data_IF_688126479710
#
_entry.id   IF_688126479710
#
_cell.length_a   1.000
_cell.length_b   1.000
_cell.length_c   1.000
_cell.angle_alpha   90.00
_cell.angle_beta   90.00
_cell.angle_gamma   90.00
#
_symmetry.space_group_name_H-M   'P 1'
#
loop_
_entity.id
_entity.type
_entity.pdbx_description
1 polymer ?
#
# COMPACT_ATOMS: atom_id res chain seq x y z
N UNK A 1 -9.66 -23.08 -20.79
CA UNK A 1 -9.33 -23.62 -19.73
C UNK A 1 -8.01 -21.70 -19.18
N UNK A 2 -7.48 -21.25 -20.30
CA UNK A 2 -6.77 -19.99 -19.77
C UNK A 2 -7.29 -18.16 -19.69
N UNK A 3 -8.64 -18.54 -19.91
CA UNK A 3 -9.06 -17.07 -20.04
C UNK A 3 -9.78 -16.72 -18.61
N UNK A 4 -10.57 -17.20 -17.94
CA UNK A 4 -11.70 -17.09 -17.51
C UNK A 4 -11.21 -16.99 -15.42
N UNK A 5 -9.90 -17.69 -15.17
CA UNK A 5 -9.41 -17.32 -13.90
C UNK A 5 -8.71 -15.98 -13.68
N UNK A 6 -8.87 -15.78 -14.72
CA UNK A 6 -8.57 -13.81 -14.97
C UNK A 6 -9.50 -12.88 -14.10
N UNK A 7 -10.71 -13.53 -13.50
CA UNK A 7 -11.61 -12.41 -12.82
C UNK A 7 -11.89 -12.22 -11.91
N UNK A 8 -11.00 -13.06 -10.62
CA UNK A 8 -11.21 -13.00 -8.92
C UNK A 8 -9.99 -12.09 -8.84
N UNK A 9 -9.15 -11.30 -9.40
CA UNK A 9 -8.42 -10.45 -9.23
C UNK A 9 -8.30 -9.62 -10.53
N UNK A 10 -8.60 -8.18 -10.18
CA UNK A 10 -8.67 -6.67 -10.75
C UNK A 10 -8.11 -7.03 -11.96
N UNK A 11 -8.92 -7.18 -13.01
CA UNK A 11 -8.39 -6.54 -14.38
C UNK A 11 -10.25 -6.78 -15.58
N UNK A 12 -10.87 -5.83 -15.55
CA UNK A 12 -12.10 -6.32 -16.27
C UNK A 12 -11.58 -5.14 -17.34
N UNK A 13 -11.16 -5.71 -18.04
CA UNK A 13 -11.19 -4.49 -20.01
C UNK A 13 -12.34 -4.80 -20.23
N UNK A 14 -12.75 -3.39 -19.45
CA UNK A 14 -13.83 -2.35 -20.32
C UNK A 14 -13.46 -1.82 -21.45
N UNK A 15 -13.86 -2.28 -22.79
CA UNK A 15 -14.06 -2.05 -23.50
C UNK A 15 -15.53 -2.27 -24.05
N UNK A 16 -16.88 -1.92 -23.32
CA UNK A 16 -18.22 -1.27 -24.16
C UNK A 16 -18.66 -0.58 -23.13
N UNK A 17 -19.58 0.44 -23.97
CA UNK A 17 -19.84 1.88 -23.58
C UNK A 17 -20.61 2.01 -22.22
N UNK A 18 -20.25 2.00 -21.05
CA UNK A 18 -20.69 2.35 -20.13
C UNK A 18 -20.74 4.08 -19.63
N UNK A 19 -21.49 4.61 -18.89
CA UNK A 19 -21.85 6.14 -18.61
C UNK A 19 -20.68 6.65 -17.57
N UNK A 20 -20.36 5.63 -16.74
CA UNK A 20 -19.31 5.89 -15.96
C UNK A 20 -18.13 5.40 -16.62
N UNK A 21 -16.99 6.28 -16.19
CA UNK A 21 -15.98 6.43 -16.90
C UNK A 21 -14.88 5.04 -15.98
N UNK A 22 -14.27 4.63 -16.77
CA UNK A 22 -13.75 3.06 -16.19
C UNK A 22 -13.03 2.59 -14.67
N UNK A 23 -12.41 3.75 -14.12
CA UNK A 23 -11.95 4.23 -13.38
C UNK A 23 -12.81 3.80 -11.96
N UNK A 24 -14.08 4.27 -11.85
CA UNK A 24 -14.73 4.25 -11.31
C UNK A 24 -15.54 3.00 -11.02
N UNK A 25 -15.56 2.21 -12.08
CA UNK A 25 -15.70 1.06 -12.10
C UNK A 25 -14.95 0.08 -11.31
N UNK A 26 -13.64 0.22 -11.75
CA UNK A 26 -12.74 -0.65 -10.80
C UNK A 26 -12.90 -0.20 -9.69
N UNK A 27 -12.90 1.14 -9.12
CA UNK A 27 -13.16 1.47 -7.53
C UNK A 27 -14.25 0.74 -7.22
N UNK A 28 -15.10 0.83 -7.63
CA UNK A 28 -16.85 0.35 -7.00
C UNK A 28 -16.71 -1.45 -6.93
N UNK A 29 -15.84 -1.59 -8.14
CA UNK A 29 -15.92 -3.02 -7.76
C UNK A 29 -15.18 -3.67 -6.33
N UNK A 30 -13.88 -2.87 -6.41
CA UNK A 30 -12.69 -3.12 -5.35
C UNK A 30 -13.78 -3.16 -3.84
N UNK A 31 -14.37 -2.05 -3.77
CA UNK A 31 -15.25 -1.97 -2.48
C UNK A 31 -16.28 -2.77 -2.54
N UNK A 32 -16.68 -2.93 -3.09
CA UNK A 32 -17.75 -4.44 -3.14
C UNK A 32 -17.12 -5.92 -3.05
N UNK A 33 -15.53 -6.11 -3.04
CA UNK A 33 -15.38 -6.91 -2.41
C UNK A 33 -14.76 -6.94 -1.45
N UNK A 34 -14.34 -5.93 -1.08
CA UNK A 34 -13.58 -5.64 0.56
C UNK A 34 -14.38 -5.99 1.67
N UNK A 35 -15.50 -6.27 1.30
CA UNK A 35 -16.12 -6.83 2.48
C UNK A 35 -16.12 -8.41 2.96
N UNK A 36 -15.66 -8.74 1.95
CA UNK A 36 -15.30 -10.74 1.50
C UNK A 36 -14.96 -11.00 2.94
N UNK A 37 -14.79 -11.63 3.69
CA UNK A 37 -13.92 -11.79 4.49
C UNK A 37 -13.35 -13.43 4.61
N UNK A 38 -13.56 -14.27 4.22
CA UNK A 38 -13.26 -15.70 3.67
C UNK A 38 -14.05 -16.43 2.54
N UNK A 39 -13.09 -17.15 2.67
CA UNK A 39 -13.02 -18.20 1.08
C UNK A 39 -15.08 -18.85 1.06
N UNK A 40 -15.18 -19.15 2.38
CA UNK A 40 -17.01 -19.79 2.63
C UNK A 40 -17.82 -18.48 1.62
N UNK A 41 -17.13 -17.51 2.47
CA UNK A 41 -18.02 -16.19 1.69
C UNK A 41 -18.09 -15.93 0.16
N UNK A 42 -16.99 -15.70 0.06
CA UNK A 42 -17.01 -15.84 -1.57
C UNK A 42 -17.42 -16.84 -2.39
N UNK A 43 -17.42 -18.48 -2.16
CA UNK A 43 -17.90 -19.18 -2.49
C UNK A 43 -19.46 -18.96 -2.39
N UNK A 44 -20.13 -18.97 -1.29
CA UNK A 44 -21.72 -18.74 -1.60
C UNK A 44 -22.21 -18.02 -1.75
N UNK A 45 -21.57 -16.26 -1.57
CA UNK A 45 -21.95 -14.94 -2.25
C UNK A 45 -22.24 -14.66 -3.56
N UNK A 46 -21.13 -15.67 -4.01
CA UNK A 46 -20.53 -15.00 -5.32
C UNK A 46 -20.34 -16.14 -6.68
N UNK A 47 -19.68 -17.03 -6.06
CA UNK A 47 -18.88 -18.16 -6.77
C UNK A 47 -19.33 -19.36 -7.26
N UNK A 48 -20.57 -19.88 -6.00
CA UNK A 48 -21.32 -20.85 -6.67
C UNK A 48 -23.04 -20.62 -7.26
N UNK A 49 -22.73 -19.35 -7.01
CA UNK A 49 -24.15 -18.77 -8.11
C UNK A 49 -23.90 -18.14 -9.67
N UNK A 50 -22.59 -18.34 -9.53
CA UNK A 50 -21.67 -18.32 -11.11
C UNK A 50 -22.19 -19.48 -11.66
N UNK A 51 -21.21 -20.21 -10.89
CA UNK A 51 -21.26 -21.84 -11.44
C UNK A 51 -22.24 -22.49 -12.08
N UNK A 52 -23.23 -22.28 -11.04
CA UNK A 52 -24.81 -22.55 -11.63
C UNK A 52 -25.78 -21.85 -12.43
N UNK A 53 -25.63 -20.75 -12.43
CA UNK A 53 -25.62 -19.61 -14.25
C UNK A 53 -25.35 -20.58 -15.12
N UNK A 54 -23.67 -20.77 -14.95
CA UNK A 54 -23.06 -20.82 -16.11
C UNK A 54 -22.47 -22.36 -16.09
N UNK A 55 -23.10 -23.56 -15.66
CA UNK A 55 -23.05 -24.84 -16.05
C UNK A 55 -22.17 -25.75 -16.74
N UNK A 56 -22.85 -25.20 -18.01
CA UNK A 56 -22.06 -25.36 -19.20
C UNK A 56 -20.51 -25.51 -19.44
N UNK A 57 -20.30 -24.73 -18.61
CA UNK A 57 -18.51 -24.51 -18.56
C UNK A 57 -17.61 -24.88 -17.92
N UNK A 58 -18.32 -26.03 -16.86
CA UNK A 58 -17.94 -27.13 -15.92
C UNK A 58 -18.11 -28.05 -16.34
N UNK A 59 -17.09 -29.03 -16.35
CA UNK A 59 -17.38 -30.43 -16.68
C UNK A 59 -18.19 -31.53 -15.80
N UNK A 60 -19.22 -31.84 -15.84
CA UNK A 60 -20.31 -32.84 -15.56
C UNK A 60 -19.87 -33.99 -14.55
N UNK A 61 -19.92 -33.15 -13.08
CA UNK A 61 -18.61 -34.29 -12.26
C UNK A 61 -19.99 -33.96 -11.01
N UNK A 62 -20.18 -35.30 -10.06
CA UNK A 62 -21.09 -34.93 -9.53
C UNK A 62 -21.21 -34.17 -8.13
N UNK A 63 -19.89 -33.23 -7.98
CA UNK A 63 -19.85 -32.16 -6.79
C UNK A 63 -21.15 -30.99 -7.47
N UNK A 64 -21.12 -30.69 -6.31
CA UNK A 64 -22.36 -29.65 -6.11
C UNK A 64 -21.53 -28.24 -6.58
N UNK A 65 -22.51 -26.93 -6.91
CA UNK A 65 -21.73 -26.09 -7.63
C UNK A 65 -20.80 -25.37 -5.86
N UNK A 66 -21.42 -25.52 -4.86
CA UNK A 66 -20.67 -24.73 -3.75
C UNK A 66 -19.46 -25.95 -3.70
N UNK A 67 -19.27 -27.06 -3.76
CA UNK A 67 -18.34 -27.92 -3.65
C UNK A 67 -17.26 -27.46 -4.64
N UNK A 68 -17.54 -27.42 -5.72
CA UNK A 68 -16.57 -27.15 -7.25
C UNK A 68 -15.90 -25.40 -7.01
N UNK A 69 -17.21 -24.37 -6.38
CA UNK A 69 -16.17 -23.16 -6.15
C UNK A 69 -15.56 -23.50 -5.27
N UNK A 70 -15.73 -24.28 -4.16
CA UNK A 70 -14.68 -24.10 -2.98
C UNK A 70 -12.98 -24.58 -3.76
N UNK A 71 -13.18 -25.94 -4.57
CA UNK A 71 -11.73 -26.63 -4.47
C UNK A 71 -11.61 -25.88 -5.48
N UNK A 72 -12.18 -25.23 -6.48
CA UNK A 72 -10.75 -24.21 -7.47
C UNK A 72 -9.98 -23.20 -6.88
N UNK A 73 -11.22 -22.15 -5.62
CA UNK A 73 -10.57 -21.29 -5.21
C UNK A 73 -9.51 -21.70 -4.33
N UNK A 74 -9.96 -22.95 -3.18
CA UNK A 74 -8.67 -23.55 -2.70
C UNK A 74 -7.54 -23.91 -3.42
N UNK A 75 -7.70 -24.72 -4.24
CA UNK A 75 -6.92 -24.93 -5.64
C UNK A 75 -5.87 -23.88 -6.23
N UNK A 76 -6.37 -22.31 -6.33
CA UNK A 76 -5.83 -21.34 -6.88
C UNK A 76 -5.32 -20.67 -5.23
N UNK A 77 -5.39 -20.55 -4.37
CA UNK A 77 -5.20 -19.75 -3.81
C UNK A 77 -3.81 -20.63 -3.07
N UNK A 78 -4.15 -21.99 -3.12
CA UNK A 78 -2.82 -23.16 -2.56
C UNK A 78 -1.35 -22.55 -3.37
N UNK A 79 -1.71 -22.54 -5.16
CA UNK A 79 -0.90 -22.88 -6.03
C UNK A 79 -0.29 -21.23 -5.91
N UNK A 80 -0.44 -20.11 -5.72
CA UNK A 80 -0.52 -18.72 -5.39
C UNK A 80 0.06 -18.73 -4.03
N UNK A 81 0.34 -19.41 -2.95
CA UNK A 81 0.32 -19.21 -1.52
C UNK A 81 0.05 -18.04 -1.07
N UNK A 82 -1.43 -17.80 -1.34
CA UNK A 82 -2.49 -17.23 -0.79
C UNK A 82 -3.70 -17.53 0.11
N UNK A 83 -3.52 -18.19 0.46
CA UNK A 83 -3.96 -19.26 1.50
C UNK A 83 -4.47 -18.25 2.90
N UNK A 84 -3.20 -17.79 3.22
CA UNK A 84 -3.35 -17.30 4.67
C UNK A 84 -3.02 -15.95 4.26
N UNK A 85 -3.72 -14.73 2.96
CA UNK A 85 -3.61 -14.02 3.12
C UNK A 85 -5.08 -13.38 2.12
N UNK A 86 -5.70 -14.67 2.12
CA UNK A 86 -7.00 -14.39 1.54
C UNK A 86 -7.32 -12.65 1.54
N UNK A 87 -7.80 -11.79 0.62
CA UNK A 87 -8.06 -10.78 0.58
C UNK A 87 -7.66 -9.69 1.66
N UNK A 88 -6.56 -9.65 2.32
CA UNK A 88 -5.96 -8.89 3.16
C UNK A 88 -5.02 -7.68 2.57
N UNK A 89 -5.34 -7.87 1.22
CA UNK A 89 -5.05 -6.54 0.26
C UNK A 89 -5.40 -6.48 -0.75
N UNK A 90 -6.03 -5.11 -1.20
CA UNK A 90 -6.92 -5.06 -2.60
C UNK A 90 -6.11 -3.86 -3.29
N UNK A 91 -5.55 -4.65 -4.46
CA UNK A 91 -4.96 -3.77 -5.64
C UNK A 91 -5.87 -4.13 -6.56
N UNK A 92 -5.73 -2.20 -7.08
CA UNK A 92 -6.55 -2.02 -8.58
C UNK A 92 -5.45 -1.81 -9.70
N UNK A 93 -5.61 -2.66 -10.97
CA UNK A 93 -4.93 -2.20 -11.58
C UNK A 93 -5.57 -2.00 -13.49
N UNK A 94 -5.94 -0.27 -13.10
CA UNK A 94 -6.30 0.08 -14.73
C UNK A 94 -5.27 -0.63 -16.04
N UNK A 95 -5.94 -0.95 -17.08
CA UNK A 95 -5.00 -0.97 -17.97
C UNK A 95 -5.63 -0.79 -19.49
N UNK A 96 -5.08 0.23 -19.84
CA UNK A 96 -5.81 0.59 -21.64
C UNK A 96 -4.71 1.11 -22.40
N UNK A 97 -4.99 1.39 -24.07
CA UNK A 97 -3.84 1.88 -24.88
C UNK A 97 -3.75 3.15 -24.46
N UNK A 98 -4.41 3.73 -23.98
CA UNK A 98 -4.17 5.18 -23.08
C UNK A 98 -5.15 5.65 -22.51
N UNK A 99 -4.59 6.76 -21.47
CA UNK A 99 -5.31 7.37 -20.32
C UNK A 99 -5.32 8.81 -20.66
N UNK A 100 -6.22 9.55 -20.42
CA UNK A 100 -6.84 11.07 -20.57
C UNK A 100 -6.16 11.44 -19.15
N UNK A 101 -6.17 13.09 -19.09
CA UNK A 101 -5.59 13.88 -17.87
C UNK A 101 -6.40 13.82 -16.99
N UNK A 102 -7.60 13.35 -17.13
CA UNK A 102 -8.70 13.45 -16.12
C UNK A 102 -8.89 12.56 -14.90
N UNK A 103 -8.29 11.29 -15.64
CA UNK A 103 -8.66 9.92 -14.96
C UNK A 103 -6.63 10.10 -14.51
N UNK A 104 -5.94 10.35 -15.47
CA UNK A 104 -4.76 10.52 -14.74
C UNK A 104 -4.50 11.04 -13.65
N UNK A 105 -5.29 12.37 -13.14
CA UNK A 105 -4.91 13.13 -12.08
C UNK A 105 -5.94 12.47 -11.09
N UNK A 106 -7.13 11.89 -11.63
CA UNK A 106 -7.63 11.13 -10.32
C UNK A 106 -7.00 9.96 -9.93
N UNK A 107 -6.55 9.80 -10.52
CA UNK A 107 -5.04 8.29 -10.55
C UNK A 107 -3.91 8.26 -9.24
N UNK A 108 -3.59 9.67 -10.20
CA UNK A 108 -2.29 10.36 -8.89
C UNK A 108 -2.87 10.87 -8.12
N UNK A 109 -4.02 11.28 -7.63
CA UNK A 109 -4.80 11.67 -6.19
C UNK A 109 -4.81 10.54 -4.99
N UNK A 110 -5.60 9.12 -5.84
CA UNK A 110 -5.57 8.02 -5.43
C UNK A 110 -4.39 7.21 -5.09
N UNK A 111 -3.56 7.40 -5.52
CA UNK A 111 -2.06 6.84 -5.08
C UNK A 111 -1.48 7.97 -4.51
N UNK A 112 -1.42 9.29 -4.44
CA UNK A 112 -0.95 10.33 -3.14
C UNK A 112 -1.48 10.28 -1.81
N UNK A 113 -3.36 9.61 -2.00
CA UNK A 113 -3.99 9.32 -1.16
C UNK A 113 -3.93 7.60 -0.93
N UNK A 114 -2.65 7.22 -0.79
CA UNK A 114 -2.40 5.69 -0.55
C UNK A 114 -3.31 4.45 -1.08
N UNK A 115 -4.11 4.76 -2.13
CA UNK A 115 -4.92 3.75 -2.72
C UNK A 115 -4.24 2.93 -3.49
N UNK A 116 -3.18 1.46 -3.45
CA UNK A 116 -2.77 0.93 -4.31
C UNK A 116 -3.92 0.43 -5.55
N UNK A 117 -3.48 1.48 -6.43
CA UNK A 117 -3.61 1.33 -7.79
C UNK A 117 -2.86 2.00 -8.89
N UNK A 118 -2.75 1.02 -10.05
CA UNK A 118 -1.43 0.90 -11.10
C UNK A 118 -2.35 1.54 -12.39
N UNK A 119 -1.98 2.69 -13.03
CA UNK A 119 -1.95 2.77 -14.50
C UNK A 119 -1.10 1.95 -15.36
N UNK A 120 -1.72 1.16 -16.56
CA UNK A 120 -0.31 0.51 -17.22
C UNK A 120 -1.30 0.66 -18.44
N UNK A 121 -0.35 1.31 -19.72
CA UNK A 121 -0.37 1.59 -20.90
C UNK A 121 -0.25 0.77 -21.60
N UNK A 122 -0.85 -0.11 -22.72
CA UNK A 122 -0.45 -1.30 -23.24
C UNK A 122 -1.15 -0.96 -24.55
N UNK A 123 0.61 -0.96 -25.53
CA UNK A 123 0.33 -0.21 -26.77
C UNK A 123 1.08 -2.17 -27.62
N UNK A 124 0.29 -2.63 -28.96
CA UNK A 124 0.25 -3.42 -29.90
C UNK A 124 1.72 -2.85 -30.68
N UNK A 125 2.84 -3.51 -30.87
CA UNK A 125 4.23 -3.08 -31.47
C UNK A 125 4.59 -4.53 -32.44
N UNK A 126 4.79 -3.99 -33.79
CA UNK A 126 5.32 -5.36 -34.87
C UNK A 126 6.74 -5.08 -34.50
N UNK A 127 7.84 -5.86 -34.80
CA UNK A 127 9.05 -5.96 -34.69
C UNK A 127 9.36 -7.19 -35.76
N UNK A 128 10.23 -7.32 -36.98
CA UNK A 128 10.40 -8.21 -37.81
C UNK A 128 9.56 -9.39 -37.79
N UNK A 129 8.11 -8.74 -38.36
CA UNK A 129 7.08 -9.75 -38.28
C UNK A 129 6.56 -10.48 -37.64
N UNK A 130 6.76 -9.87 -36.22
CA UNK A 130 6.64 -10.25 -34.66
C UNK A 130 5.71 -9.65 -34.41
N UNK A 131 4.40 -9.91 -33.39
CA UNK A 131 4.27 -8.71 -32.53
C UNK A 131 4.26 -9.40 -31.46
N UNK A 132 4.59 -7.82 -31.02
CA UNK A 132 4.61 -7.83 -28.94
C UNK A 132 4.12 -6.53 -28.45
N UNK A 133 3.95 -6.61 -27.34
CA UNK A 133 3.14 -5.68 -26.20
C UNK A 133 4.21 -5.43 -26.00
N UNK A 134 3.99 -4.00 -25.94
CA UNK A 134 5.06 -2.69 -25.01
C UNK A 134 3.82 -2.60 -23.61
N UNK A 135 3.94 -2.91 -22.75
CA UNK A 135 3.87 -2.38 -21.33
C UNK A 135 4.36 -1.24 -20.54
N UNK A 136 3.76 -0.44 -20.69
CA UNK A 136 4.52 1.01 -19.92
C UNK A 136 3.90 1.26 -18.37
N UNK A 137 4.28 1.58 -17.70
CA UNK A 137 3.48 1.97 -16.38
C UNK A 137 3.32 3.67 -16.20
N UNK A 138 2.25 4.21 -16.29
CA UNK A 138 2.31 5.65 -15.68
C UNK A 138 2.12 6.17 -14.62
N UNK A 139 0.92 5.36 -13.91
CA UNK A 139 1.06 5.46 -12.42
C UNK A 139 1.46 4.37 -11.84
N UNK A 140 1.75 4.09 -10.17
CA UNK A 140 2.69 5.20 -10.00
C UNK A 140 4.16 5.20 -10.66
N UNK A 141 4.36 6.58 -11.25
CA UNK A 141 5.71 6.93 -11.98
C UNK A 141 7.32 6.16 -11.35
N UNK A 142 7.56 5.16 -12.22
CA UNK A 142 8.78 4.50 -11.86
C UNK A 142 9.96 5.62 -11.18
N UNK A 143 10.23 5.72 -10.17
CA UNK A 143 11.09 6.34 -9.61
C UNK A 143 12.99 5.91 -10.09
N UNK A 144 13.55 6.77 -10.30
CA UNK A 144 15.08 5.84 -9.93
C UNK A 144 15.84 5.08 -9.08
N UNK A 145 15.15 4.74 -7.57
CA UNK A 145 14.97 3.96 -6.76
C UNK A 145 14.91 2.77 -7.71
N UNK A 146 13.45 2.55 -7.70
CA UNK A 146 13.05 1.27 -8.51
C UNK A 146 13.48 0.52 -9.03
N UNK A 147 14.74 0.96 -9.77
CA UNK A 147 15.55 0.39 -10.62
C UNK A 147 16.68 -0.63 -10.03
N UNK A 148 17.40 0.51 -8.67
CA UNK A 148 18.26 -0.39 -8.15
C UNK A 148 17.88 -1.90 -7.47
N UNK A 149 18.35 -3.02 -7.87
CA UNK A 149 18.19 -4.35 -7.42
C UNK A 149 18.93 -4.22 -5.71
N UNK A 150 17.78 -4.37 -4.76
CA UNK A 150 18.59 -4.80 -3.36
C UNK A 150 19.16 -5.53 -3.60
N UNK A 151 20.38 -5.94 -3.45
CA UNK A 151 21.59 -6.91 -2.89
C UNK A 151 20.57 -7.96 -1.78
N UNK A 152 20.02 -9.07 -2.18
CA UNK A 152 19.95 -10.57 -1.29
C UNK A 152 21.18 -10.45 -0.46
N UNK A 153 20.82 -11.18 0.89
CA UNK A 153 21.42 -11.05 2.05
C UNK A 153 22.03 -12.86 1.44
N UNK A 154 22.80 -12.89 0.94
CA UNK A 154 22.98 -14.38 0.37
C UNK A 154 23.72 -14.41 1.77
N UNK A 155 22.85 -15.25 2.96
CA UNK A 155 23.49 -15.90 4.24
C UNK A 155 22.62 -15.80 5.03
N UNK A 156 21.33 -16.18 4.94
CA UNK A 156 19.94 -16.87 6.35
C UNK A 156 19.47 -17.96 5.17
N UNK A 157 19.64 -18.99 6.14
CA UNK A 157 18.36 -19.94 5.63
C UNK A 157 16.96 -20.10 5.57
N UNK A 158 16.52 -20.15 4.65
CA UNK A 158 14.79 -20.58 4.19
C UNK A 158 13.97 -20.78 5.39
N UNK A 159 13.99 -20.17 6.40
CA UNK A 159 12.83 -19.68 7.45
C UNK A 159 13.70 -18.37 8.31
N UNK A 160 12.76 -17.23 7.76
CA UNK A 160 12.35 -16.03 8.60
C UNK A 160 11.03 -15.65 8.26
N UNK A 161 10.27 -15.81 8.80
CA UNK A 161 8.89 -15.03 9.06
C UNK A 161 9.82 -13.44 8.98
N UNK A 162 9.66 -12.35 8.31
CA UNK A 162 9.85 -11.51 8.79
C UNK A 162 8.88 -10.70 7.43
N UNK A 163 7.55 -10.66 8.16
CA UNK A 163 6.43 -9.42 7.40
C UNK A 163 7.32 -8.23 7.43
N UNK A 164 9.14 -7.93 7.35
CA UNK A 164 8.76 -6.25 7.01
C UNK A 164 7.72 -5.76 5.94
N UNK A 165 6.53 -5.08 6.61
CA UNK A 165 5.52 -4.01 5.91
C UNK A 165 6.77 -2.93 5.61
N UNK A 166 6.78 -3.01 4.51
CA UNK A 166 7.39 -2.26 3.69
C UNK A 166 6.70 -0.79 3.89
N UNK A 167 7.00 0.03 5.10
CA UNK A 167 6.28 1.41 5.71
C UNK A 167 6.49 2.25 4.07
N UNK A 168 5.88 2.98 3.72
CA UNK A 168 5.71 3.57 2.67
C UNK A 168 6.17 5.04 3.39
N UNK A 169 6.93 5.55 2.78
CA UNK A 169 7.50 6.75 3.95
C UNK A 169 6.89 8.17 3.55
N UNK A 170 5.77 7.69 2.89
CA UNK A 170 4.09 8.81 2.97
C UNK A 170 3.42 8.22 4.09
N UNK A 171 3.26 7.63 4.47
CA UNK A 171 2.24 7.14 5.71
C UNK A 171 2.91 7.11 7.25
N UNK A 172 4.28 7.76 7.17
CA UNK A 172 4.46 8.26 8.74
C UNK A 172 3.85 9.41 9.37
N UNK A 173 3.71 9.00 10.46
CA UNK A 173 2.43 9.89 11.30
C UNK A 173 3.17 11.10 11.38
N UNK A 174 3.00 12.40 11.34
CA UNK A 174 3.14 13.96 11.40
C UNK A 174 2.86 14.32 13.07
N UNK A 175 4.16 15.37 12.87
CA UNK A 175 4.12 15.88 14.47
C UNK A 175 3.23 15.99 15.34
N UNK A 176 1.73 16.55 14.96
CA UNK A 176 1.03 16.21 15.44
C UNK A 176 0.23 14.85 15.87
N UNK A 177 0.54 13.72 15.53
CA UNK A 177 -0.12 12.34 15.60
C UNK A 177 1.35 11.89 16.66
N UNK A 178 2.52 12.63 16.63
CA UNK A 178 3.25 12.34 17.76
C UNK A 178 2.79 12.81 19.09
N UNK A 179 2.23 13.85 19.06
CA UNK A 179 2.06 14.54 20.35
C UNK A 179 0.87 13.67 20.65
N UNK A 180 -0.25 13.52 19.79
CA UNK A 180 -1.54 12.89 20.02
C UNK A 180 -1.28 11.76 20.91
N UNK A 181 0.04 10.64 20.53
CA UNK A 181 0.92 9.24 21.23
C UNK A 181 1.66 9.59 22.25
N UNK A 182 1.84 10.84 22.46
CA UNK A 182 2.48 11.21 23.69
C UNK A 182 4.26 10.57 23.46
N UNK A 183 4.28 10.06 22.50
CA UNK A 183 5.67 10.06 21.81
C UNK A 183 6.37 11.50 22.12
N UNK A 184 5.71 12.52 22.05
CA UNK A 184 6.58 14.27 22.39
C UNK A 184 5.40 14.69 23.17
N UNK A 185 6.16 15.47 24.33
CA UNK A 185 5.02 16.55 25.16
C UNK A 185 5.55 17.78 24.91
N UNK A 186 4.41 18.96 25.49
CA UNK A 186 5.07 19.87 25.65
C UNK A 186 6.21 19.99 26.75
N UNK A 187 7.79 20.44 26.43
CA UNK A 187 8.54 20.91 27.65
C UNK A 187 9.45 19.76 27.14
N UNK A 188 9.48 18.98 26.12
CA UNK A 188 10.66 17.74 25.85
C UNK A 188 11.49 18.75 24.99
N UNK A 189 12.93 17.76 25.24
CA UNK A 189 13.56 18.02 24.87
C UNK A 189 14.72 17.27 23.34
N UNK A 190 14.97 18.03 22.11
CA UNK A 190 14.69 17.68 20.92
C UNK A 190 16.68 17.94 21.08
N UNK A 191 17.23 16.92 20.44
CA UNK A 191 18.47 17.59 19.54
C UNK A 191 18.60 17.01 18.18
N UNK A 192 19.51 17.75 17.25
CA UNK A 192 20.03 17.49 16.15
C UNK A 192 21.56 16.41 15.95
N UNK A 193 21.31 14.75 16.03
CA UNK A 193 22.23 13.62 15.35
C UNK A 193 23.57 14.10 14.95
N UNK A 194 24.76 14.03 15.77
CA UNK A 194 25.56 14.99 15.15
C UNK A 194 26.60 16.07 15.46
N UNK A 195 25.38 16.56 16.01
CA UNK A 195 25.18 18.48 16.45
C UNK A 195 25.63 19.01 17.44
N UNK A 196 26.50 19.08 18.60
CA UNK A 196 26.87 20.00 19.41
C UNK A 196 25.93 20.98 19.58
N UNK A 197 25.36 21.39 21.27
CA UNK A 197 24.87 22.42 21.36
C UNK A 197 22.70 23.10 19.83
N UNK A 198 22.91 21.82 19.93
CA UNK A 198 21.36 21.74 18.80
C UNK A 198 20.17 21.21 19.67
N UNK A 199 20.47 21.61 21.01
CA UNK A 199 19.01 21.32 22.16
C UNK A 199 18.14 22.48 21.97
N UNK A 200 16.87 22.19 21.33
CA UNK A 200 15.44 22.80 21.41
C UNK A 200 14.39 21.97 22.53
N UNK A 201 13.44 22.91 23.30
CA UNK A 201 12.26 22.55 23.85
C UNK A 201 11.22 22.15 22.80
N UNK A 202 10.59 21.49 22.83
CA UNK A 202 9.11 20.92 22.26
C UNK A 202 8.16 22.03 22.41
N UNK A 203 7.88 22.98 21.80
CA UNK A 203 6.37 23.67 22.66
C UNK A 203 5.28 23.02 22.07
N UNK A 204 4.82 22.90 20.82
CA UNK A 204 3.49 22.26 20.03
C UNK A 204 3.98 21.58 19.30
N UNK A 205 3.06 20.80 18.42
CA UNK A 205 3.42 20.30 17.11
C UNK A 205 4.00 20.44 16.24
N UNK A 206 3.85 22.01 15.57
CA UNK A 206 3.85 22.75 14.81
C UNK A 206 5.82 23.82 14.99
N UNK A 207 5.44 23.90 16.49
CA UNK A 207 6.45 25.34 17.08
C UNK A 207 7.65 24.13 17.97
N UNK A 208 9.31 24.98 17.25
CA UNK A 208 9.90 24.11 19.27
C UNK A 208 10.25 25.56 19.15
N UNK A 209 11.12 25.84 20.36
CA UNK A 209 12.06 26.95 20.79
C UNK A 209 13.00 26.52 21.35
N UNK A 210 14.27 27.28 19.95
CA UNK A 210 15.98 27.69 20.16
C UNK A 210 16.63 28.27 20.49
N UNK A 211 17.09 28.37 21.27
CA UNK A 211 18.18 29.49 22.26
C UNK A 211 16.65 30.60 22.14
N UNK A 212 16.11 30.52 22.90
CA UNK A 212 14.45 31.73 22.89
C UNK A 212 14.12 32.17 22.24
N UNK A 213 13.88 31.79 20.49
CA UNK A 213 13.51 31.81 19.38
C UNK A 213 12.54 30.46 19.20
N UNK A 214 10.96 31.03 18.78
CA UNK A 214 10.08 30.05 18.49
C UNK A 214 10.31 29.61 16.78
N UNK A 215 10.77 28.75 16.52
CA UNK A 215 10.78 28.16 15.00
C UNK A 215 9.78 26.89 14.89
N UNK A 216 9.86 26.41 13.37
CA UNK A 216 9.41 25.31 13.31
C UNK A 216 10.37 24.32 13.09
N UNK A 217 9.90 23.18 13.61
CA UNK A 217 10.98 22.01 13.46
C UNK A 217 12.17 22.20 12.41
N UNK A 218 11.28 22.34 11.31
CA UNK A 218 12.30 22.43 10.33
C UNK A 218 13.06 23.55 9.71
N UNK A 219 12.93 24.47 10.62
CA UNK A 219 13.79 26.16 10.80
C UNK A 219 14.71 25.75 11.60
N UNK A 220 14.23 24.84 12.71
CA UNK A 220 15.52 24.63 13.80
C UNK A 220 16.73 23.87 13.30
N UNK A 221 15.99 22.44 12.65
CA UNK A 221 16.81 21.85 12.06
C UNK A 221 17.90 22.56 10.58
N UNK A 222 17.63 23.30 9.80
CA UNK A 222 17.78 24.36 8.72
C UNK A 222 19.27 24.79 9.70
N UNK A 223 18.47 25.63 10.47
CA UNK A 223 19.45 27.08 11.10
C UNK A 223 20.31 26.46 12.50
N UNK A 224 20.29 24.94 12.87
CA UNK A 224 21.78 23.92 13.09
C UNK A 224 22.23 23.95 12.30
N UNK A 225 22.27 22.93 11.24
CA UNK A 225 22.77 22.58 9.88
C UNK A 225 23.51 23.03 9.24
N UNK A 226 22.79 24.53 8.88
CA UNK A 226 23.37 25.26 7.67
C UNK A 226 22.84 24.99 6.76
N UNK A 227 21.82 23.31 6.36
CA UNK A 227 21.13 23.15 5.26
C UNK A 227 19.82 23.92 4.98
N UNK A 228 20.02 23.80 3.37
CA UNK A 228 18.63 24.88 2.50
C UNK A 228 17.38 23.89 2.76
N UNK A 229 17.43 22.83 3.35
CA UNK A 229 16.29 22.02 3.52
C UNK A 229 16.45 20.62 4.16
N UNK A 230 15.84 20.29 5.21
CA UNK A 230 15.73 19.47 6.16
C UNK A 230 14.53 18.62 6.68
N UNK A 231 14.76 17.30 6.45
CA UNK A 231 13.25 16.16 6.87
C UNK A 231 13.86 16.09 8.59
N UNK A 232 13.30 16.88 9.31
CA UNK A 232 13.59 16.76 11.01
C UNK A 232 13.39 15.78 11.54
N UNK A 233 12.98 14.42 10.92
CA UNK A 233 12.29 13.36 11.83
C UNK A 233 13.20 12.14 11.70
N UNK A 234 14.14 12.18 10.34
CA UNK A 234 15.25 11.71 10.35
C UNK A 234 16.88 11.74 11.08
N UNK A 235 16.79 13.21 11.97
CA UNK A 235 17.89 14.24 12.46
C UNK A 235 17.47 14.40 13.64
N UNK A 236 16.19 14.19 14.21
CA UNK A 236 16.10 15.09 15.42
C UNK A 236 15.74 13.25 16.20
N UNK A 237 16.60 13.66 17.70
CA UNK A 237 16.57 12.36 18.66
C UNK A 237 16.07 12.95 20.02
N UNK A 238 15.36 12.21 20.29
CA UNK A 238 13.93 12.89 21.39
C UNK A 238 15.01 12.33 22.63
N UNK A 239 15.38 13.19 23.75
CA UNK A 239 16.28 12.79 24.37
C UNK A 239 15.24 12.19 25.36
N UNK A 240 14.64 12.08 25.93
CA UNK A 240 13.17 11.11 26.50
C UNK A 240 13.18 9.62 26.12
N UNK A 241 13.44 9.21 24.94
CA UNK A 241 13.76 8.19 24.47
C UNK A 241 15.11 7.58 23.94
N UNK A 242 15.91 8.53 23.59
CA UNK A 242 17.16 8.34 23.21
C UNK A 242 17.23 8.13 21.57
N UNK A 243 16.19 7.85 21.22
CA UNK A 243 15.93 7.62 19.58
C UNK A 243 15.80 8.49 18.41
N UNK A 244 15.94 8.46 17.51
CA UNK A 244 15.62 9.43 16.12
C UNK A 244 13.85 9.01 16.22
N UNK A 245 13.30 10.46 16.09
CA UNK A 245 12.02 10.41 15.88
C UNK A 245 11.44 9.52 14.76
N UNK A 246 12.51 9.50 13.39
CA UNK A 246 12.05 8.25 12.62
C UNK A 246 11.68 6.68 13.09
N UNK A 247 12.64 6.53 14.10
CA UNK A 247 12.43 5.12 14.19
C UNK A 247 11.24 5.15 15.52
N UNK A 248 11.14 6.10 15.97
CA UNK A 248 9.45 5.89 17.43
C UNK A 248 8.34 6.13 16.13
N UNK A 249 8.67 6.56 15.22
CA UNK A 249 7.33 6.64 14.50
C UNK A 249 6.76 5.73 14.04
N UNK A 250 7.82 4.69 13.07
CA UNK A 250 7.80 3.50 12.63
C UNK A 250 7.32 2.35 13.70
N UNK A 251 7.66 2.36 14.87
CA UNK A 251 7.38 1.32 15.86
C UNK A 251 6.08 1.85 16.55
N UNK A 252 5.72 2.97 16.85
CA UNK A 252 4.60 3.37 17.26
C UNK A 252 3.45 2.92 16.22
N UNK A 253 3.72 3.29 14.88
CA UNK A 253 2.57 2.94 13.74
C UNK A 253 2.35 1.85 13.63
N UNK A 254 3.45 0.61 13.92
CA UNK A 254 3.28 -0.82 14.28
C UNK A 254 2.40 -1.26 15.06
N UNK A 255 2.76 -0.60 16.34
CA UNK A 255 1.73 -1.02 17.52
C UNK A 255 0.15 -0.79 17.38
N UNK A 256 -0.05 0.52 16.42
CA UNK A 256 -1.33 0.62 16.22
C UNK A 256 -2.23 -0.03 15.56
N UNK A 257 -1.33 -0.32 14.45
CA UNK A 257 -2.14 -1.44 13.66
C UNK A 257 -1.68 -2.81 14.11
N UNK A 258 -0.78 -3.26 14.68
CA UNK A 258 -1.35 -4.63 15.67
C UNK A 258 -2.50 -4.49 17.03
N UNK A 259 -2.37 -3.38 17.32
CA UNK A 259 -3.79 -3.16 18.78
C UNK A 259 -5.06 -2.84 17.99
N UNK A 260 -5.08 -2.30 16.43
CA UNK A 260 -6.56 -2.22 15.73
C UNK A 260 -6.61 -3.41 15.16
N UNK A 261 -5.96 -4.54 15.44
CA UNK A 261 -6.12 -6.20 14.72
C UNK A 261 -6.69 -6.72 15.89
N UNK A 262 -6.22 -6.61 16.91
CA UNK A 262 -6.46 -7.20 18.14
C UNK A 262 -7.95 -6.63 18.62
N UNK A 263 -8.44 -5.66 18.96
CA UNK A 263 -9.69 -4.95 19.10
C UNK A 263 -10.65 -5.24 18.50
N UNK A 264 -10.52 -6.32 17.15
CA UNK A 264 -11.80 -6.67 16.64
C UNK A 264 -11.60 -7.83 16.66
N UNK A 265 -11.32 -8.52 17.33
CA UNK A 265 -10.80 -10.35 17.94
C UNK A 265 -11.71 -10.60 19.14
N UNK A 266 -12.14 -10.09 19.85
CA UNK A 266 -12.64 -10.45 21.55
C UNK A 266 -14.04 -10.30 21.05
N UNK A 267 -15.42 -11.43 21.46
CA UNK A 267 -16.24 -11.11 21.32
C UNK A 267 -17.60 -10.64 22.08
#
# INVERSE_FOLDING_TARGET
>A
MRLYLRRLASARILAEVSKEPFEFQAIRYAANYAKIQSVAELVSKLFSPYIERYRNEYDASDLTPTERATRIITEFLEKNNSDKTFNKKQRIILIAADFDEQTLSACAWLVHNHVDISCLQIQPMKVENQLFLHVNRLLPVQKLDDYFVEVADTGKSLAKVDGELKINRTYLPRMDKLFEWGIIQQGDILSIKGYKDSEATAINPKNIEYKGQKLSYNQWGQRVTGWSSICIYQWAISQRHGELLDTLRKERLLQDMNENEGAKGEP
#
